data_IF_370998060647
#
_entry.id   IF_370998060647
#
_cell.length_a   1.000
_cell.length_b   1.000
_cell.length_c   1.000
_cell.angle_alpha   90.00
_cell.angle_beta   90.00
_cell.angle_gamma   90.00
#
_symmetry.space_group_name_H-M   'P 1'
#
loop_
_entity.id
_entity.type
_entity.pdbx_description
1 polymer ?
#
# COMPACT_ATOMS: atom_id res chain seq x y z
N UNK A 1 -25.59 -8.79 -4.91
CA UNK A 1 -24.71 -9.60 -4.35
C UNK A 1 -25.61 -10.02 -2.78
N UNK A 2 -26.19 -9.64 -2.03
CA UNK A 2 -26.95 -9.75 -1.31
C UNK A 2 -27.84 -10.59 -1.06
N UNK A 3 -28.53 -10.65 -3.00
CA UNK A 3 -29.52 -11.67 -2.96
C UNK A 3 -28.50 -13.35 -3.14
N UNK A 4 -27.55 -13.28 -3.83
CA UNK A 4 -26.89 -14.21 -4.05
C UNK A 4 -25.85 -15.38 -2.80
N UNK A 5 -26.03 -14.27 -2.07
CA UNK A 5 -25.23 -14.92 0.19
C UNK A 5 -26.91 -15.40 0.40
N UNK A 6 -28.11 -13.99 0.67
CA UNK A 6 -29.64 -14.99 0.95
C UNK A 6 -29.32 -16.65 0.33
N UNK A 7 -29.43 -16.52 -1.00
CA UNK A 7 -29.57 -17.58 -1.78
C UNK A 7 -28.77 -19.24 -1.48
N UNK A 8 -26.79 -18.43 -1.43
CA UNK A 8 -26.42 -19.63 -1.03
C UNK A 8 -26.22 -19.91 1.06
N UNK A 9 -27.38 -19.58 1.57
CA UNK A 9 -27.62 -19.49 2.90
C UNK A 9 -28.84 -20.12 2.68
N UNK A 10 -30.05 -19.58 2.26
CA UNK A 10 -31.12 -20.67 1.76
C UNK A 10 -30.82 -22.03 1.34
N UNK A 11 -29.84 -22.41 0.22
CA UNK A 11 -29.40 -23.69 0.07
C UNK A 11 -28.57 -24.43 1.39
N UNK A 12 -27.52 -23.34 1.87
CA UNK A 12 -27.50 -23.89 3.07
C UNK A 12 -28.41 -24.62 4.32
N UNK A 13 -29.22 -23.77 4.63
CA UNK A 13 -30.27 -24.15 5.18
C UNK A 13 -31.14 -25.11 4.86
N UNK A 14 -31.60 -25.42 3.68
CA UNK A 14 -31.95 -26.70 2.81
C UNK A 14 -31.16 -27.55 3.00
N UNK A 15 -29.81 -27.77 2.92
CA UNK A 15 -28.99 -28.41 3.10
C UNK A 15 -28.80 -29.00 4.24
N UNK A 16 -28.47 -28.61 5.04
CA UNK A 16 -28.36 -28.99 6.64
C UNK A 16 -29.83 -29.13 7.11
N UNK A 17 -31.32 -28.97 6.57
CA UNK A 17 -32.46 -29.42 7.22
C UNK A 17 -32.38 -30.42 6.20
N UNK A 18 -31.88 -31.61 5.45
CA UNK A 18 -32.16 -32.69 4.96
C UNK A 18 -31.27 -33.65 5.60
N UNK A 19 -30.02 -33.37 6.54
CA UNK A 19 -29.06 -33.54 7.32
C UNK A 19 -29.64 -34.67 8.56
N UNK A 20 -29.27 -35.46 8.84
CA UNK A 20 -29.67 -35.91 10.37
C UNK A 20 -29.34 -35.46 11.59
N UNK A 21 -30.23 -34.77 12.53
CA UNK A 21 -30.12 -33.83 13.22
C UNK A 21 -28.49 -34.32 14.50
N UNK A 22 -28.04 -35.64 14.23
CA UNK A 22 -26.57 -36.11 15.41
C UNK A 22 -25.69 -35.59 14.64
N UNK A 23 -25.62 -35.03 13.78
CA UNK A 23 -24.30 -34.52 13.22
C UNK A 23 -23.69 -32.81 13.42
N UNK A 24 -24.38 -32.03 13.96
CA UNK A 24 -24.53 -30.50 14.11
C UNK A 24 -23.85 -29.94 15.49
N UNK A 25 -24.11 -30.84 16.48
CA UNK A 25 -24.53 -30.25 18.09
C UNK A 25 -22.98 -30.45 19.06
N UNK A 26 -21.83 -30.77 18.31
CA UNK A 26 -20.51 -30.71 18.11
C UNK A 26 -19.52 -30.86 17.48
N UNK A 27 -18.43 -29.18 17.56
CA UNK A 27 -17.39 -29.00 17.46
C UNK A 27 -17.15 -28.83 16.17
N UNK A 28 -15.47 -29.20 15.54
CA UNK A 28 -15.17 -28.90 14.52
C UNK A 28 -15.45 -30.65 13.69
N UNK A 29 -16.25 -30.67 12.52
CA UNK A 29 -16.96 -31.95 12.05
C UNK A 29 -16.04 -33.26 12.23
N UNK A 30 -16.61 -33.99 12.69
CA UNK A 30 -16.19 -35.54 12.61
C UNK A 30 -16.77 -35.63 11.28
N UNK A 31 -15.93 -35.27 10.23
CA UNK A 31 -16.39 -36.01 8.41
C UNK A 31 -16.79 -37.64 8.42
N UNK A 32 -15.84 -38.07 9.35
CA UNK A 32 -16.16 -39.42 9.25
C UNK A 32 -17.72 -40.46 9.13
N UNK A 33 -18.50 -40.13 9.74
CA UNK A 33 -19.98 -40.22 9.92
C UNK A 33 -20.93 -40.21 8.81
N UNK A 34 -20.01 -39.11 8.09
CA UNK A 34 -21.16 -38.51 6.64
C UNK A 34 -20.80 -39.48 5.44
N UNK A 35 -21.91 -39.74 5.06
CA UNK A 35 -21.93 -40.58 3.57
C UNK A 35 -21.15 -39.97 2.91
N UNK A 36 -20.17 -40.61 1.77
CA UNK A 36 -19.77 -40.18 0.82
C UNK A 36 -20.13 -39.21 -0.13
N UNK A 37 -21.46 -39.04 -0.45
CA UNK A 37 -22.51 -38.58 -1.00
C UNK A 37 -22.30 -37.15 -0.33
N UNK A 38 -22.34 -36.73 0.60
CA UNK A 38 -22.47 -35.98 1.52
C UNK A 38 -21.56 -35.44 2.24
N UNK A 39 -20.40 -36.01 2.00
CA UNK A 39 -19.01 -35.29 2.24
C UNK A 39 -18.78 -34.37 0.70
N UNK A 40 -18.99 -34.95 -0.40
CA UNK A 40 -18.98 -34.53 -1.53
C UNK A 40 -19.67 -33.32 -1.65
N UNK A 41 -21.49 -33.26 -1.57
CA UNK A 41 -21.89 -32.02 -1.17
C UNK A 41 -21.55 -30.63 -0.02
N UNK A 42 -21.23 -31.37 1.10
CA UNK A 42 -20.53 -30.30 1.83
C UNK A 42 -18.85 -29.63 1.33
N UNK A 43 -18.41 -30.75 0.77
CA UNK A 43 -17.17 -29.92 -0.23
C UNK A 43 -17.38 -28.87 -1.18
N UNK A 44 -18.52 -29.23 -2.28
CA UNK A 44 -18.74 -28.47 -3.17
C UNK A 44 -19.39 -27.33 -2.57
N UNK A 45 -20.40 -27.56 -1.50
CA UNK A 45 -21.21 -25.69 -0.88
C UNK A 45 -19.85 -25.27 0.10
N UNK A 46 -19.14 -25.66 0.65
CA UNK A 46 -17.70 -24.94 1.39
C UNK A 46 -16.78 -24.77 0.27
N UNK A 47 -16.55 -25.02 -1.10
CA UNK A 47 -15.91 -24.67 -2.04
C UNK A 47 -16.61 -23.28 -2.51
N UNK A 48 -17.56 -23.75 -2.72
CA UNK A 48 -18.37 -22.29 -3.74
C UNK A 48 -18.67 -20.87 -2.46
N UNK A 49 -18.65 -21.64 -1.39
CA UNK A 49 -19.40 -20.02 -0.02
C UNK A 49 -17.59 -19.30 -0.19
N UNK A 50 -16.27 -20.41 -0.34
CA UNK A 50 -15.16 -20.04 -0.13
C UNK A 50 -14.90 -19.47 -1.50
N UNK A 51 -15.10 -19.74 -2.28
CA UNK A 51 -15.23 -18.86 -3.67
C UNK A 51 -15.49 -18.08 -3.74
N UNK A 52 -16.94 -17.66 -3.05
CA UNK A 52 -17.68 -16.47 -3.36
C UNK A 52 -16.76 -15.28 -1.80
N UNK A 53 -16.50 -15.91 -0.91
CA UNK A 53 -16.06 -14.70 0.33
C UNK A 53 -14.61 -15.00 -0.57
N UNK A 54 -14.20 -14.92 -1.31
CA UNK A 54 -12.59 -14.55 -1.87
C UNK A 54 -13.35 -13.43 -2.90
N UNK A 55 -14.37 -13.31 -3.47
CA UNK A 55 -14.72 -12.09 -4.15
C UNK A 55 -15.18 -11.19 -3.87
N UNK A 56 -15.48 -11.02 -2.30
CA UNK A 56 -16.22 -9.96 -1.35
C UNK A 56 -15.26 -9.40 -0.65
N UNK A 57 -15.45 -8.16 -0.68
CA UNK A 57 -14.30 -6.97 0.20
C UNK A 57 -14.82 -7.36 1.58
N UNK A 58 -13.81 -7.00 2.54
CA UNK A 58 -13.75 -7.04 3.79
C UNK A 58 -14.97 -6.48 4.23
N UNK A 59 -15.43 -5.52 4.00
CA UNK A 59 -16.49 -3.79 3.97
C UNK A 59 -18.03 -4.71 3.78
N UNK A 60 -17.70 -5.32 2.34
CA UNK A 60 -19.18 -5.84 1.79
C UNK A 60 -19.57 -6.80 3.10
N UNK A 61 -19.03 -7.92 3.73
CA UNK A 61 -18.57 -8.80 4.25
C UNK A 61 -19.51 -8.15 5.78
N UNK A 62 -18.91 -6.99 6.24
CA UNK A 62 -19.17 -6.26 7.40
C UNK A 62 -20.41 -5.75 7.46
N UNK A 63 -20.69 -5.20 6.25
CA UNK A 63 -21.96 -4.71 6.31
C UNK A 63 -23.18 -6.19 6.06
N UNK A 64 -22.71 -6.64 5.28
CA UNK A 64 -23.56 -7.83 5.40
C UNK A 64 -23.90 -8.82 6.93
N UNK A 65 -23.24 -8.43 7.96
CA UNK A 65 -23.42 -9.18 9.12
C UNK A 65 -24.38 -8.26 10.01
N UNK A 66 -24.49 -6.55 9.50
CA UNK A 66 -25.46 -6.26 9.96
C UNK A 66 -26.93 -6.83 10.02
N UNK A 67 -26.92 -6.95 8.61
CA UNK A 67 -28.09 -7.40 8.22
C UNK A 67 -28.82 -8.94 8.58
N UNK A 68 -27.71 -9.86 8.94
CA UNK A 68 -27.58 -11.04 9.34
C UNK A 68 -27.91 -11.17 10.82
N UNK A 69 -29.48 -11.77 10.86
CA UNK A 69 -29.76 -11.87 12.49
C UNK A 69 -29.54 -13.29 13.47
N UNK A 70 -28.76 -14.25 12.62
CA UNK A 70 -28.42 -15.49 13.23
C UNK A 70 -26.95 -15.51 13.66
N UNK A 71 -27.32 -15.58 15.04
CA UNK A 71 -26.15 -15.71 15.55
C UNK A 71 -24.68 -16.82 15.64
N UNK A 72 -25.32 -17.97 15.07
CA UNK A 72 -24.63 -19.08 14.29
C UNK A 72 -23.53 -19.02 13.22
N UNK A 73 -24.46 -18.20 12.22
CA UNK A 73 -23.48 -17.42 10.82
C UNK A 73 -22.59 -16.57 11.22
N UNK A 74 -23.17 -15.33 12.32
CA UNK A 74 -22.37 -14.10 12.67
C UNK A 74 -21.06 -14.77 13.05
N UNK A 75 -20.83 -15.91 13.56
CA UNK A 75 -19.82 -16.30 14.39
C UNK A 75 -18.39 -16.75 13.55
N UNK A 76 -19.93 -17.83 12.62
CA UNK A 76 -18.59 -18.72 11.55
C UNK A 76 -18.34 -17.14 10.40
N UNK A 77 -18.83 -16.63 10.15
CA UNK A 77 -17.97 -15.39 9.18
C UNK A 77 -17.46 -14.74 10.44
N UNK A 78 -17.36 -13.74 11.66
CA UNK A 78 -16.25 -13.67 12.44
C UNK A 78 -15.03 -14.85 12.43
N UNK A 79 -15.30 -16.23 12.75
CA UNK A 79 -14.24 -16.28 12.49
C UNK A 79 -13.20 -16.90 11.29
N UNK A 80 -14.22 -17.11 9.78
CA UNK A 80 -13.32 -16.91 8.55
C UNK A 80 -12.80 -15.79 8.38
N UNK A 81 -13.21 -14.65 9.03
CA UNK A 81 -12.58 -13.28 8.95
C UNK A 81 -11.29 -13.43 9.82
N UNK A 82 -11.49 -13.85 10.90
CA UNK A 82 -10.09 -14.07 12.12
C UNK A 82 -9.02 -14.91 11.49
N UNK A 83 -9.10 -15.76 10.54
CA UNK A 83 -7.99 -16.52 10.22
C UNK A 83 -7.38 -16.05 9.13
N UNK A 84 -8.55 -15.27 8.04
CA UNK A 84 -7.86 -14.70 7.20
C UNK A 84 -7.08 -13.44 7.20
N UNK A 85 -7.63 -12.51 8.66
CA UNK A 85 -6.74 -11.57 9.23
C UNK A 85 -5.65 -12.35 9.52
N UNK A 86 -5.39 -13.53 10.58
CA UNK A 86 -4.45 -14.09 11.26
C UNK A 86 -3.64 -14.35 10.02
N UNK A 87 -3.99 -14.99 9.08
CA UNK A 87 -3.53 -15.95 7.76
C UNK A 87 -2.23 -14.61 6.81
N UNK A 88 -3.15 -13.61 7.06
CA UNK A 88 -2.57 -12.22 5.94
C UNK A 88 -1.19 -11.35 7.16
N UNK A 89 -1.93 -11.76 8.39
CA UNK A 89 -0.87 -10.90 9.95
C UNK A 89 0.25 -11.71 9.90
N UNK A 90 0.39 -12.99 9.43
CA UNK A 90 1.53 -14.20 9.88
C UNK A 90 2.76 -14.05 8.45
N UNK A 91 2.25 -13.94 6.76
CA UNK A 91 2.63 -13.41 6.10
C UNK A 91 3.68 -12.15 6.16
N UNK A 92 2.47 -11.32 6.43
CA UNK A 92 3.23 -9.86 7.14
C UNK A 92 3.96 -9.83 8.13
N UNK A 93 3.89 -10.73 9.20
CA UNK A 93 4.90 -10.71 10.63
C UNK A 93 6.12 -10.66 9.70
N UNK A 94 6.61 -11.62 9.38
CA UNK A 94 7.92 -12.05 8.77
C UNK A 94 8.67 -11.11 8.05
N UNK A 95 7.60 -10.54 6.89
CA UNK A 95 8.79 -9.54 5.91
C UNK A 95 8.52 -8.16 6.45
N UNK A 96 7.49 -8.02 7.52
CA UNK A 96 7.61 -6.65 8.41
C UNK A 96 8.47 -6.47 9.24
N UNK A 97 8.76 -7.50 10.07
CA UNK A 97 10.61 -7.82 10.92
C UNK A 97 11.57 -7.92 9.69
N UNK A 98 11.94 -8.45 9.07
CA UNK A 98 13.03 -8.05 7.66
C UNK A 98 12.96 -6.82 6.72
N UNK A 99 12.22 -5.69 7.34
CA UNK A 99 11.59 -4.59 6.78
C UNK A 99 11.35 -3.71 4.90
N UNK A 100 10.71 -5.70 4.63
CA UNK A 100 11.00 -5.33 3.32
C UNK A 100 9.84 -4.76 2.69
N UNK A 101 8.68 -4.84 3.86
CA UNK A 101 7.34 -3.96 3.21
C UNK A 101 7.54 -2.65 4.07
N UNK A 102 7.49 -1.66 2.12
CA UNK A 102 8.04 0.11 3.01
C UNK A 102 6.72 0.13 3.76
N UNK A 103 6.61 0.89 4.99
CA UNK A 103 5.99 1.65 5.80
C UNK A 103 6.31 3.35 5.49
N UNK A 104 5.33 4.11 5.05
CA UNK A 104 5.50 5.46 5.28
C UNK A 104 5.35 6.24 6.30
N UNK A 105 5.81 7.24 6.88
CA UNK A 105 5.60 7.79 8.38
C UNK A 105 5.94 9.35 7.67
N UNK A 106 5.04 10.12 8.38
CA UNK A 106 4.39 11.33 7.83
C UNK A 106 5.68 12.33 7.26
N UNK A 107 6.81 12.07 8.28
CA UNK A 107 8.41 12.64 7.77
C UNK A 107 8.59 11.90 6.48
N UNK A 108 8.58 10.98 6.03
CA UNK A 108 9.51 10.18 4.69
C UNK A 108 8.85 11.13 3.56
N UNK A 109 6.94 11.02 3.81
CA UNK A 109 6.22 11.69 2.96
C UNK A 109 6.04 13.09 2.17
N UNK A 110 6.67 14.31 3.54
CA UNK A 110 6.56 14.94 3.85
C UNK A 110 7.86 15.37 2.72
N UNK A 111 9.36 14.57 3.39
CA UNK A 111 10.80 15.26 2.39
C UNK A 111 10.58 14.45 1.13
N UNK A 112 10.01 13.83 0.77
CA UNK A 112 9.90 13.04 -0.43
C UNK A 112 9.05 14.51 -1.06
N UNK A 113 8.13 15.12 -1.06
CA UNK A 113 7.57 15.96 -1.28
C UNK A 113 8.61 17.35 -0.91
N UNK A 114 9.01 17.45 -0.21
CA UNK A 114 9.79 18.48 -0.34
C UNK A 114 10.88 18.17 -1.41
N UNK A 115 11.86 16.87 -1.73
CA UNK A 115 12.39 17.05 -2.83
C UNK A 115 11.78 17.03 -4.11
N UNK A 116 10.30 16.92 -4.48
CA UNK A 116 9.67 17.07 -5.82
C UNK A 116 9.63 18.63 -5.92
N UNK A 117 9.52 19.63 -4.67
CA UNK A 117 9.15 20.95 -5.03
C UNK A 117 10.80 20.93 -5.68
N UNK A 118 11.85 20.74 -4.53
CA UNK A 118 12.84 21.76 -4.85
C UNK A 118 13.64 21.48 -6.39
N UNK A 119 12.98 19.94 -7.24
CA UNK A 119 12.87 19.63 -8.51
C UNK A 119 12.42 20.58 -9.56
N UNK A 120 11.42 21.16 -8.72
CA UNK A 120 10.28 21.61 -9.65
C UNK A 120 10.92 23.10 -9.67
N UNK A 121 11.16 23.83 -8.94
CA UNK A 121 11.59 25.08 -8.58
C UNK A 121 13.01 25.26 -8.76
N UNK A 122 13.80 24.26 -8.64
CA UNK A 122 15.37 24.97 -8.35
C UNK A 122 16.18 23.88 -9.94
N UNK A 123 15.28 23.28 -10.40
CA UNK A 123 16.19 22.80 -11.73
C UNK A 123 15.24 22.85 -13.23
N UNK A 124 15.72 23.75 -13.90
CA UNK A 124 14.93 24.02 -15.31
C UNK A 124 14.90 23.00 -16.07
N UNK A 125 15.96 21.96 -16.12
CA UNK A 125 15.93 20.65 -17.16
C UNK A 125 14.81 19.82 -16.84
N UNK A 126 14.54 19.71 -15.31
CA UNK A 126 13.76 18.76 -15.24
C UNK A 126 12.02 19.63 -15.25
N UNK A 127 11.72 20.62 -15.04
CA UNK A 127 10.61 21.93 -15.53
C UNK A 127 10.39 21.30 -17.06
N UNK A 128 11.32 21.67 -17.74
CA UNK A 128 11.52 21.37 -19.59
C UNK A 128 11.01 20.00 -19.51
N UNK A 129 11.43 19.03 -19.11
CA UNK A 129 11.40 17.69 -19.44
C UNK A 129 9.89 17.03 -18.58
N UNK A 130 9.56 17.73 -17.65
CA UNK A 130 8.21 17.29 -16.87
C UNK A 130 7.09 18.01 -17.97
N UNK A 131 7.31 19.10 -17.88
CA UNK A 131 6.19 19.82 -19.06
C UNK A 131 6.02 19.35 -20.12
N UNK A 132 7.33 19.17 -21.34
CA UNK A 132 7.11 18.32 -22.68
C UNK A 132 6.62 16.52 -22.40
N UNK A 133 6.95 16.02 -21.01
CA UNK A 133 6.18 14.62 -20.91
C UNK A 133 4.15 14.62 -20.90
N UNK A 134 4.26 16.00 -19.93
CA UNK A 134 3.02 15.95 -19.34
C UNK A 134 2.16 16.73 -20.81
N UNK A 135 2.78 18.27 -21.23
CA UNK A 135 1.91 18.86 -22.13
C UNK A 135 1.36 17.99 -23.68
N UNK A 136 2.85 17.41 -23.97
CA UNK A 136 2.62 17.22 -25.21
C UNK A 136 1.41 15.95 -25.31
N UNK A 137 1.20 15.64 -24.64
CA UNK A 137 0.02 14.41 -24.89
C UNK A 137 -0.80 14.47 -23.53
N UNK A 138 -1.59 16.15 -23.67
CA UNK A 138 -2.50 16.34 -22.69
C UNK A 138 -3.93 15.54 -22.87
N UNK A 139 -4.19 14.23 -22.39
CA UNK A 139 -5.42 13.76 -22.57
C UNK A 139 -6.33 14.14 -21.08
N UNK A 140 -7.18 13.77 -20.70
CA UNK A 140 -8.15 14.06 -19.74
C UNK A 140 -7.97 13.03 -18.27
N UNK A 141 -7.29 11.75 -18.82
CA UNK A 141 -6.77 10.74 -17.97
C UNK A 141 -5.11 11.64 -17.49
N UNK A 142 -4.62 11.74 -17.96
CA UNK A 142 -3.33 12.10 -17.62
C UNK A 142 -3.40 13.55 -16.36
N UNK A 143 -4.51 14.38 -16.67
CA UNK A 143 -5.21 15.71 -15.88
C UNK A 143 -5.18 15.15 -14.49
N UNK A 144 -6.45 14.07 -14.75
CA UNK A 144 -6.81 13.60 -13.59
C UNK A 144 -5.50 12.19 -12.36
N UNK A 145 -4.81 12.36 -13.18
CA UNK A 145 -3.77 11.56 -12.48
C UNK A 145 -2.97 12.65 -11.75
N UNK A 146 -2.52 13.84 -12.70
CA UNK A 146 -1.93 15.05 -12.01
C UNK A 146 -2.69 15.45 -11.13
N UNK A 147 -3.80 15.57 -10.92
CA UNK A 147 -4.80 16.09 -10.00
C UNK A 147 -4.81 15.61 -8.49
N UNK A 148 -4.88 14.27 -8.72
CA UNK A 148 -4.67 13.23 -7.94
C UNK A 148 -3.40 12.98 -6.97
N UNK A 149 -2.52 13.44 -8.40
CA UNK A 149 -0.59 13.39 -7.52
C UNK A 149 -1.02 15.17 -6.77
N UNK A 150 -1.32 16.02 -7.34
CA UNK A 150 -0.93 17.30 -6.67
C UNK A 150 -1.92 17.00 -4.92
N UNK A 151 -3.15 16.61 -5.11
CA UNK A 151 -3.99 16.37 -4.11
C UNK A 151 -3.16 15.62 -2.93
N UNK A 152 -2.48 14.57 -3.34
CA UNK A 152 -1.45 13.43 -2.03
C UNK A 152 -0.15 14.17 -1.91
N UNK A 153 0.54 14.97 -2.70
CA UNK A 153 1.27 15.74 -2.08
C UNK A 153 1.07 17.31 -1.08
N UNK A 154 0.00 18.02 -1.76
CA UNK A 154 -0.55 19.13 -0.56
C UNK A 154 -0.76 18.01 0.54
N UNK A 155 -1.30 16.99 0.79
CA UNK A 155 -2.00 16.35 1.81
C UNK A 155 -0.55 15.63 2.81
N UNK A 156 0.46 15.68 2.11
CA UNK A 156 1.62 15.43 2.59
C UNK A 156 2.39 15.91 2.81
N UNK A 157 2.41 17.69 2.93
CA UNK A 157 2.37 19.02 3.55
C UNK A 157 1.42 18.86 4.72
N UNK A 158 0.33 19.21 4.57
CA UNK A 158 -0.89 19.34 5.27
C UNK A 158 -0.83 19.03 6.92
N UNK A 159 -0.31 17.02 6.69
CA UNK A 159 -0.55 16.32 7.82
C UNK A 159 0.21 16.51 8.70
N UNK A 160 1.63 16.44 7.82
CA UNK A 160 3.09 16.42 8.66
C UNK A 160 3.31 17.37 10.05
N UNK A 161 2.18 18.66 9.57
CA UNK A 161 2.24 19.82 10.56
C UNK A 161 0.92 19.80 11.33
N UNK A 162 -0.60 19.08 10.97
CA UNK A 162 -1.51 19.42 11.33
C UNK A 162 -1.79 18.33 12.75
N UNK A 163 -0.89 17.64 13.36
CA UNK A 163 -1.12 16.87 14.60
C UNK A 163 -2.30 15.79 14.25
N UNK A 164 -2.73 15.71 13.18
CA UNK A 164 -4.60 15.25 13.11
C UNK A 164 -4.04 13.64 12.50
N UNK A 165 -4.68 13.28 13.06
CA UNK A 165 -4.73 11.64 12.14
C UNK A 165 -4.98 11.39 10.83
N UNK A 166 -5.25 10.55 10.21
CA UNK A 166 -4.67 11.19 8.89
C UNK A 166 -6.38 10.14 8.33
N UNK A 167 -7.47 10.56 8.11
CA UNK A 167 -8.26 9.77 7.08
C UNK A 167 -8.28 9.11 6.26
N UNK A 168 -8.70 7.79 6.30
CA UNK A 168 -8.38 6.82 5.62
C UNK A 168 -8.61 7.43 4.08
N UNK A 169 -9.61 7.99 3.47
CA UNK A 169 -9.56 8.51 1.96
C UNK A 169 -8.43 9.08 2.07
N UNK A 170 -7.69 10.18 2.53
CA UNK A 170 -6.66 11.10 2.50
C UNK A 170 -5.18 10.19 2.47
N UNK A 171 -5.33 8.94 3.31
CA UNK A 171 -4.26 8.20 3.26
C UNK A 171 -3.84 7.45 1.60
N UNK A 172 -5.46 7.44 1.15
CA UNK A 172 -5.35 6.59 -0.32
C UNK A 172 -4.26 7.90 -1.56
N UNK A 173 -4.73 8.85 -1.18
CA UNK A 173 -3.91 9.64 -2.14
C UNK A 173 -2.59 9.98 -1.80
N UNK A 174 -2.24 10.22 -0.29
CA UNK A 174 -1.22 10.23 -0.14
C UNK A 174 0.01 8.71 -0.55
N UNK A 175 -0.76 7.81 -0.29
CA UNK A 175 -0.10 6.64 -0.52
C UNK A 175 0.09 6.41 -2.42
N UNK A 176 -0.89 7.10 -3.24
CA UNK A 176 -0.90 6.86 -4.22
C UNK A 176 -0.17 7.87 -5.03
N UNK A 177 0.26 9.00 -4.57
CA UNK A 177 1.70 10.30 -4.58
C UNK A 177 2.20 9.58 -4.14
N UNK A 178 2.67 8.34 -3.44
CA UNK A 178 3.77 7.80 -2.87
C UNK A 178 4.67 7.18 -4.26
N UNK A 179 3.79 6.24 -4.40
CA UNK A 179 3.82 5.17 -5.20
C UNK A 179 3.96 5.68 -6.56
N UNK A 180 3.55 6.87 -7.36
CA UNK A 180 4.15 7.71 -8.29
C UNK A 180 5.19 7.94 -8.14
N UNK A 181 5.82 8.45 -7.62
CA UNK A 181 6.73 9.34 -6.96
C UNK A 181 8.09 8.42 -7.28
N UNK A 182 8.24 7.31 -6.07
CA UNK A 182 9.10 6.34 -6.23
C UNK A 182 8.95 5.54 -7.66
N UNK A 183 7.65 5.06 -8.19
CA UNK A 183 8.16 4.92 -10.02
C UNK A 183 8.86 5.58 -10.80
N UNK A 184 8.14 6.59 -10.81
CA UNK A 184 8.76 8.07 -11.85
C UNK A 184 10.16 7.95 -11.38
N UNK A 185 10.73 7.73 -10.19
CA UNK A 185 12.47 8.04 -9.68
C UNK A 185 13.02 6.71 -10.17
N UNK A 186 12.46 5.63 -9.91
CA UNK A 186 12.83 4.56 -10.32
C UNK A 186 12.95 4.29 -11.80
N UNK A 187 12.01 4.45 -12.35
CA UNK A 187 12.11 4.96 -14.13
C UNK A 187 12.91 5.94 -14.42
N UNK A 188 13.47 6.91 -14.09
CA UNK A 188 13.57 8.12 -14.57
C UNK A 188 15.57 7.49 -14.75
N UNK A 189 15.68 7.20 -13.10
CA UNK A 189 17.09 7.42 -12.79
C UNK A 189 17.55 6.12 -12.87
N UNK A 190 17.06 4.79 -13.23
CA UNK A 190 17.75 4.01 -13.73
C UNK A 190 17.66 4.09 -15.32
N UNK A 191 16.70 4.91 -16.01
CA UNK A 191 17.24 4.63 -17.81
C UNK A 191 17.92 5.43 -17.89
N UNK A 192 18.40 6.77 -17.08
CA UNK A 192 19.50 7.42 -17.05
C UNK A 192 20.81 6.49 -16.62
N UNK A 193 20.48 5.63 -15.62
CA UNK A 193 21.74 4.85 -15.35
C UNK A 193 22.10 3.70 -16.11
N UNK A 194 21.33 3.31 -16.63
CA UNK A 194 21.81 2.20 -17.74
C UNK A 194 22.53 2.88 -18.96
N UNK A 195 22.37 4.08 -19.41
CA UNK A 195 22.63 4.79 -20.52
C UNK A 195 23.53 5.49 -19.98
N UNK A 196 24.15 6.35 -19.12
CA UNK A 196 25.00 7.26 -19.18
C UNK A 196 25.53 7.05 -17.65
N UNK A 197 25.21 6.58 -16.69
CA UNK A 197 25.37 6.55 -15.53
C UNK A 197 27.28 5.93 -15.36
N UNK A 198 28.22 6.06 -14.62
CA UNK A 198 29.79 5.54 -14.03
C UNK A 198 29.84 5.61 -13.27
N UNK A 199 30.44 4.45 -12.19
CA UNK A 199 31.08 4.53 -10.77
C UNK A 199 30.15 4.08 -9.62
N UNK A 200 30.06 4.78 -8.45
CA UNK A 200 29.32 4.74 -7.63
C UNK A 200 27.91 5.30 -7.32
N UNK A 201 27.51 5.90 -8.34
CA UNK A 201 26.23 6.96 -8.44
C UNK A 201 25.49 5.92 -8.93
N UNK A 202 25.75 5.16 -9.43
CA UNK A 202 24.76 3.90 -10.01
C UNK A 202 24.11 3.18 -9.00
N UNK A 203 24.59 3.04 -7.61
CA UNK A 203 24.27 2.66 -6.89
C UNK A 203 22.81 2.67 -6.52
N UNK A 204 22.71 4.29 -6.60
CA UNK A 204 21.35 5.00 -5.89
C UNK A 204 20.01 4.99 -6.90
N UNK A 205 20.22 4.56 -8.21
CA UNK A 205 19.62 4.20 -8.81
C UNK A 205 18.51 2.94 -9.02
N UNK A 206 20.09 2.25 -8.70
CA UNK A 206 19.71 0.95 -8.56
C UNK A 206 18.56 0.22 -7.16
N UNK A 207 18.87 0.80 -5.88
CA UNK A 207 18.12 0.71 -4.81
C UNK A 207 16.86 1.35 -5.19
N UNK A 208 16.77 2.62 -6.12
CA UNK A 208 14.87 3.19 -6.36
C UNK A 208 14.88 2.30 -7.18
N UNK A 209 15.24 1.35 -8.35
CA UNK A 209 14.27 0.47 -9.47
C UNK A 209 13.83 -0.65 -8.60
N UNK A 210 14.74 -1.12 -7.78
CA UNK A 210 14.20 -2.46 -7.33
C UNK A 210 13.22 -1.95 -5.86
N UNK A 211 13.39 -0.55 -5.42
CA UNK A 211 11.93 -0.84 -4.30
C UNK A 211 11.02 0.09 -5.20
N UNK A 212 11.32 0.55 -6.42
CA UNK A 212 9.91 0.72 -7.20
C UNK A 212 9.14 0.03 -7.61
N UNK A 213 10.04 -1.61 -8.30
CA UNK A 213 9.25 -2.70 -8.64
C UNK A 213 8.69 -3.12 -7.48
N UNK A 214 9.36 -3.46 -6.00
CA UNK A 214 8.91 -4.18 -5.00
C UNK A 214 7.54 -3.28 -4.48
N UNK A 215 7.66 -2.06 -4.56
CA UNK A 215 6.51 -1.16 -4.33
C UNK A 215 5.03 -1.15 -5.09
N UNK A 216 5.37 -1.30 -6.48
CA UNK A 216 4.22 -1.82 -7.63
C UNK A 216 3.60 -3.03 -7.56
N UNK A 217 4.74 -4.62 -7.37
CA UNK A 217 4.04 -5.77 -6.81
C UNK A 217 3.05 -5.58 -5.39
N UNK A 218 4.06 -5.37 -4.14
CA UNK A 218 3.06 -5.25 -2.80
C UNK A 218 1.70 -3.95 -3.11
N UNK A 219 1.25 -3.29 -3.90
CA UNK A 219 0.32 -2.75 -4.69
C UNK A 219 -0.48 -3.62 -5.00
N UNK A 220 -0.10 -4.43 -6.27
CA UNK A 220 -0.45 -5.53 -6.94
C UNK A 220 -1.15 -6.44 -6.09
N UNK A 221 -0.41 -7.47 -5.26
CA UNK A 221 -0.95 -8.35 -4.28
C UNK A 221 -1.95 -7.73 -3.15
N UNK A 222 -2.07 -6.29 -3.25
CA UNK A 222 -2.41 -5.93 -1.65
C UNK A 222 -1.99 -5.76 -0.44
N UNK A 223 -0.52 -5.96 -0.11
CA UNK A 223 0.55 -6.18 0.62
C UNK A 223 0.27 -4.67 0.64
N UNK A 224 0.33 -3.47 0.16
CA UNK A 224 0.69 -1.94 0.53
C UNK A 224 -0.89 -1.54 -0.02
N UNK A 225 -1.40 -1.00 1.40
CA UNK A 225 -2.81 -0.52 1.59
C UNK A 225 -2.80 0.97 1.93
N UNK A 226 -3.49 1.44 2.62
CA UNK A 226 -3.75 2.30 3.45
C UNK A 226 -3.34 2.69 4.56
N UNK A 227 -3.44 1.51 5.20
CA UNK A 227 -2.83 0.57 6.74
C UNK A 227 -1.47 1.22 6.60
N UNK A 228 -0.65 0.97 5.44
CA UNK A 228 1.24 1.26 5.23
C UNK A 228 1.39 2.94 5.39
N UNK A 229 0.37 3.65 5.42
CA UNK A 229 0.69 4.83 5.96
C UNK A 229 0.77 4.86 7.72
N UNK A 230 1.95 5.25 8.14
CA UNK A 230 1.53 4.78 9.75
C UNK A 230 1.04 6.46 10.16
N UNK A 231 0.12 6.52 11.14
CA UNK A 231 -0.07 8.01 11.60
C UNK A 231 0.65 8.05 13.36
N UNK A 232 1.63 8.23 12.65
CA UNK A 232 3.03 8.66 13.60
C UNK A 232 3.37 9.81 13.51
N UNK A 233 2.59 10.50 14.54
CA UNK A 233 3.62 12.46 14.43
C UNK A 233 4.95 12.38 14.49
N UNK A 234 4.79 13.13 13.31
CA UNK A 234 6.31 13.50 12.95
C UNK A 234 6.24 14.94 14.71
N UNK A 235 7.71 14.79 14.45
CA UNK A 235 8.56 15.82 15.74
C UNK A 235 9.01 16.83 14.54
N UNK A 236 8.83 17.86 15.43
CA UNK A 236 9.01 19.17 14.57
C UNK A 236 10.79 19.10 14.36
N UNK A 237 11.23 18.45 15.27
CA UNK A 237 12.91 18.79 15.18
C UNK A 237 13.11 17.57 14.31
N UNK A 238 12.51 16.35 14.08
CA UNK A 238 12.46 14.82 12.53
C UNK A 238 12.30 15.95 11.29
N UNK A 239 11.11 16.95 11.22
CA UNK A 239 10.84 17.25 10.02
C UNK A 239 12.37 18.54 10.02
N UNK A 240 12.34 18.94 11.09
CA UNK A 240 13.64 20.29 10.56
C UNK A 240 14.89 19.50 10.20
N UNK A 241 15.72 18.99 10.89
CA UNK A 241 17.01 18.07 10.39
C UNK A 241 16.89 17.16 9.28
N UNK A 242 15.42 16.73 8.44
CA UNK A 242 15.36 15.95 7.53
C UNK A 242 15.44 17.07 6.45
N UNK A 243 14.82 18.08 6.67
CA UNK A 243 14.64 19.34 5.64
C UNK A 243 16.48 19.97 5.31
N UNK A 244 16.77 19.84 6.17
CA UNK A 244 17.67 20.44 6.50
C UNK A 244 18.90 19.45 5.92
N UNK A 245 19.11 18.16 5.96
CA UNK A 245 20.01 17.10 4.75
C UNK A 245 19.42 17.15 3.36
N UNK A 246 18.11 17.08 3.36
CA UNK A 246 17.80 17.01 2.24
C UNK A 246 18.01 18.05 1.20
N UNK A 247 17.50 19.61 1.77
CA UNK A 247 18.00 20.12 0.93
C UNK A 247 19.77 20.35 0.54
N UNK A 248 20.58 19.90 2.23
CA UNK A 248 22.04 19.90 1.67
C UNK A 248 22.37 19.13 0.96
N UNK A 249 21.87 17.83 0.74
CA UNK A 249 22.04 16.28 -0.49
C UNK A 249 21.67 16.73 -1.38
N UNK A 250 20.34 17.73 -1.62
CA UNK A 250 20.03 18.06 -2.90
C UNK A 250 21.28 19.29 -3.76
N UNK A 251 21.41 20.21 -3.07
CA UNK A 251 22.21 21.38 -3.03
C UNK A 251 23.86 20.93 -3.85
N UNK A 252 24.18 19.83 -2.89
CA UNK A 252 25.43 19.08 -3.36
C UNK A 252 25.45 18.52 -4.32
N UNK A 253 24.32 17.65 -4.64
CA UNK A 253 24.37 16.68 -6.07
C UNK A 253 24.14 17.68 -6.77
N UNK A 254 23.33 18.70 -7.11
CA UNK A 254 22.64 19.27 -7.98
C UNK A 254 24.22 20.15 -8.33
N UNK A 255 24.57 21.38 -7.56
CA UNK A 255 25.25 22.20 -8.07
C UNK A 255 26.72 21.81 -7.88
N UNK A 256 27.03 21.02 -6.92
CA UNK A 256 28.22 20.83 -7.01
C UNK A 256 29.28 19.66 -7.72
N UNK A 257 28.24 18.93 -7.79
CA UNK A 257 28.40 17.45 -8.64
C UNK A 257 27.78 17.76 -9.80
N UNK A 258 27.28 18.00 -10.47
CA UNK A 258 26.19 18.71 -11.42
C UNK A 258 25.41 17.52 -12.17
N UNK A 259 25.52 17.00 -11.29
CA UNK A 259 24.46 14.99 -11.15
C UNK A 259 23.34 15.73 -12.07
N UNK A 260 22.84 14.57 -12.83
CA UNK A 260 21.65 14.82 -13.80
C UNK A 260 20.49 14.58 -12.39
N UNK A 261 19.17 15.40 -12.87
CA UNK A 261 18.10 15.73 -11.65
C UNK A 261 17.20 14.41 -11.70
N UNK A 262 17.33 13.24 -12.25
CA UNK A 262 17.18 12.25 -11.70
C UNK A 262 17.85 11.14 -10.83
N UNK A 263 18.93 11.64 -11.04
CA UNK A 263 19.93 11.03 -10.10
C UNK A 263 20.04 11.89 -8.77
N UNK A 264 19.75 13.09 -9.22
CA UNK A 264 19.82 13.80 -7.32
C UNK A 264 18.22 13.33 -6.46
N UNK A 265 17.41 13.55 -7.45
CA UNK A 265 16.28 12.91 -6.85
C UNK A 265 16.41 11.86 -6.31
N UNK A 266 16.94 10.38 -6.76
CA UNK A 266 17.34 9.14 -6.51
C UNK A 266 17.87 9.56 -5.48
N UNK A 267 19.06 10.09 -5.44
CA UNK A 267 20.06 10.16 -4.02
C UNK A 267 19.11 10.94 -2.41
N UNK A 268 18.34 11.43 -3.19
CA UNK A 268 17.48 12.64 -2.26
C UNK A 268 16.38 11.54 -1.22
N UNK A 269 15.67 10.25 -2.70
CA UNK A 269 14.80 9.46 -2.04
C UNK A 269 14.48 8.62 -1.25
N UNK A 270 16.32 8.48 -1.72
CA UNK A 270 17.14 7.12 -0.92
C UNK A 270 17.37 7.50 0.52
N UNK A 271 17.94 8.93 0.89
CA UNK A 271 17.60 9.60 2.11
C UNK A 271 16.33 9.16 2.81
N UNK A 272 15.63 10.14 1.87
CA UNK A 272 14.63 10.27 2.83
C UNK A 272 13.77 8.98 3.47
N UNK A 273 13.56 7.92 2.63
CA UNK A 273 13.20 6.41 3.03
C UNK A 273 13.85 5.30 3.81
N UNK A 274 15.37 5.79 3.24
CA UNK A 274 15.94 4.52 4.65
C UNK A 274 16.93 5.37 5.26
N UNK A 275 17.38 6.59 4.79
CA UNK A 275 18.62 6.95 6.17
C UNK A 275 17.54 7.67 7.11
N UNK A 276 16.79 8.32 6.69
CA UNK A 276 15.96 9.13 7.63
C UNK A 276 15.25 8.65 9.31
N UNK A 277 15.12 7.41 9.07
CA UNK A 277 14.01 6.11 9.77
C UNK A 277 15.36 6.20 10.76
N UNK A 278 16.60 5.57 10.28
CA UNK A 278 17.63 5.52 11.30
C UNK A 278 17.85 6.75 12.27
N UNK A 279 18.25 7.82 11.72
CA UNK A 279 18.22 9.48 12.36
C UNK A 279 17.43 9.31 13.41
N UNK A 280 15.91 9.19 12.60
CA UNK A 280 15.07 9.71 13.64
C UNK A 280 15.11 8.84 14.88
N UNK A 281 15.70 7.60 14.64
CA UNK A 281 15.76 6.76 15.86
C UNK A 281 16.34 7.11 16.97
N UNK A 282 17.35 7.38 16.35
CA UNK A 282 18.79 7.91 17.26
C UNK A 282 18.57 9.17 17.77
N UNK A 283 17.37 10.53 17.57
CA UNK A 283 17.00 11.41 17.73
C UNK A 283 16.07 11.21 19.45
N UNK A 284 15.78 9.97 19.33
CA UNK A 284 15.06 9.33 20.52
C UNK A 284 15.58 9.04 22.01
#
# INVERSE_FOLDING_TARGET
>A
MGEEIKRLFEEYKKFRANMKPTVFDFGPFHYKDLSIRDRRRLALFQRKTETYLDSISNEQLAELLLDIKDIELTGKIQAIISERESYSNIKKGWLYKLGLIPTFTEVVLFLTGLTFLLLLFLNTLFLEEFFDFFLRDFDLEMIGIMIFFIIGLVMSFYYVFSNKIIPRKSKGYILLFAVIINFLVGFFAGFYALTRAKGFVIIFPSVNIISAFLLLFFVRINLITTKSILDKQAKLSEILIGSIIVIVVFTISQYVFHNYWAITFSLCLVYATNINHFISKWLR
#
